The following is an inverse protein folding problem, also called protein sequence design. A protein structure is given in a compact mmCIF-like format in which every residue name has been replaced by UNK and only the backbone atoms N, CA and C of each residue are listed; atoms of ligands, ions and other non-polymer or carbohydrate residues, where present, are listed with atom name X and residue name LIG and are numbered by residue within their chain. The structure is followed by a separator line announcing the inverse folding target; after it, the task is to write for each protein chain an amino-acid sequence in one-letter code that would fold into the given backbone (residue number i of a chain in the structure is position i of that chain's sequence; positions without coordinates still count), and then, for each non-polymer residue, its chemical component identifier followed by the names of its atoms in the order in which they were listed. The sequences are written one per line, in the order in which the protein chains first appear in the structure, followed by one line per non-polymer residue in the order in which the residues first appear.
data_IF_791323279393
#
_entry.id   IF_791323279393
#
_cell.length_a   1.000
_cell.length_b   1.000
_cell.length_c   1.000
_cell.angle_alpha   90.00
_cell.angle_beta   90.00
_cell.angle_gamma   90.00
#
_symmetry.space_group_name_H-M   'P 1'
#
loop_
_entity.id
_entity.type
_entity.pdbx_description
1 polymer ?
#
# COMPACT_ATOMS: atom_id res chain seq x y z
N UNK A 1 23.30 22.82 33.88
CA UNK A 1 22.78 23.33 33.82
C UNK A 1 21.93 23.15 35.58
N UNK A 2 21.52 24.04 36.17
CA UNK A 2 21.13 23.84 37.89
C UNK A 2 20.09 22.96 38.10
N UNK A 3 20.00 22.05 39.40
CA UNK A 3 19.13 21.14 39.29
C UNK A 3 17.55 21.90 39.27
N UNK A 4 17.35 23.03 39.86
CA UNK A 4 16.15 23.95 39.47
C UNK A 4 15.57 23.48 38.07
N UNK A 5 16.29 24.41 37.29
CA UNK A 5 16.60 24.24 35.82
C UNK A 5 16.02 23.35 35.19
N UNK A 6 16.34 21.91 35.49
CA UNK A 6 16.22 20.47 35.28
C UNK A 6 14.84 20.11 35.51
N UNK A 7 14.63 20.75 37.14
CA UNK A 7 13.24 20.20 37.13
C UNK A 7 11.96 21.10 37.03
N UNK A 8 12.46 22.33 36.30
CA UNK A 8 11.51 22.77 35.45
C UNK A 8 10.62 22.56 33.71
N UNK A 9 12.08 21.68 33.64
CA UNK A 9 12.19 21.05 32.19
C UNK A 9 11.99 20.03 31.90
N UNK A 10 11.72 19.20 33.01
CA UNK A 10 10.89 17.77 33.08
C UNK A 10 9.53 18.54 33.60
N UNK A 11 8.89 19.41 34.69
CA UNK A 11 7.62 19.53 34.78
C UNK A 11 6.54 20.00 33.43
N UNK A 12 7.42 20.60 32.52
CA UNK A 12 7.17 21.00 30.83
C UNK A 12 6.86 20.08 30.37
N UNK A 13 7.96 18.95 30.27
CA UNK A 13 7.90 17.79 29.11
C UNK A 13 6.87 17.13 29.90
N UNK A 14 6.44 16.55 30.83
CA UNK A 14 5.32 16.23 31.63
C UNK A 14 3.84 16.64 31.39
N UNK A 15 4.06 18.29 31.42
CA UNK A 15 2.49 18.45 31.24
C UNK A 15 2.40 18.97 29.53
N UNK A 16 2.87 18.48 28.96
CA UNK A 16 3.29 18.45 27.16
C UNK A 16 2.47 17.22 27.12
N UNK A 17 2.54 16.54 27.63
CA UNK A 17 2.71 15.05 27.42
C UNK A 17 0.73 14.56 27.52
N UNK A 18 0.55 15.08 28.34
CA UNK A 18 -1.01 14.96 29.72
C UNK A 18 -1.66 15.64 28.58
N UNK A 19 -1.71 16.77 27.83
CA UNK A 19 -2.74 17.43 27.17
C UNK A 19 -3.34 17.63 25.91
N UNK A 20 -2.21 16.13 25.05
CA UNK A 20 -2.99 15.83 23.71
C UNK A 20 -4.48 15.49 23.78
N UNK A 21 -5.42 15.61 22.87
CA UNK A 21 -6.53 15.53 22.79
C UNK A 21 -7.09 13.93 22.25
N UNK A 22 -7.52 13.13 23.11
CA UNK A 22 -7.14 11.72 22.82
C UNK A 22 -8.61 11.24 21.72
N UNK A 23 -9.07 12.61 21.26
CA UNK A 23 -9.82 12.13 19.89
C UNK A 23 -9.54 11.99 18.33
N UNK A 24 -7.76 12.50 18.37
CA UNK A 24 -7.30 12.20 17.50
C UNK A 24 -6.93 10.53 16.98
N UNK A 25 -7.37 9.93 17.97
CA UNK A 25 -7.66 8.38 17.40
C UNK A 25 -8.11 7.93 16.67
N UNK A 26 -9.03 8.44 15.80
CA UNK A 26 -9.95 8.16 14.50
C UNK A 26 -9.36 8.42 13.44
N UNK A 27 -8.27 9.14 13.17
CA UNK A 27 -7.74 9.14 11.92
C UNK A 27 -6.42 8.49 11.74
N UNK A 28 -6.70 7.11 12.10
CA UNK A 28 -6.03 6.24 11.05
C UNK A 28 -5.68 7.39 9.76
N UNK A 29 -4.75 7.11 9.09
CA UNK A 29 -4.09 8.21 7.80
C UNK A 29 -5.23 6.59 6.99
N UNK A 30 -6.30 7.10 6.67
CA UNK A 30 -6.44 6.25 5.26
C UNK A 30 -5.18 6.10 4.61
N UNK A 31 -4.91 4.64 4.48
CA UNK A 31 -3.68 4.02 4.02
C UNK A 31 -4.09 4.17 2.57
N UNK A 32 -3.46 5.53 2.04
CA UNK A 32 -3.53 5.94 0.94
C UNK A 32 -3.58 4.46 -0.23
N UNK A 33 -4.70 3.98 -0.56
CA UNK A 33 -4.82 2.99 -1.15
C UNK A 33 -4.26 3.77 -2.66
N UNK A 34 -2.98 3.26 -3.02
CA UNK A 34 -2.01 3.87 -4.13
C UNK A 34 -2.92 3.80 -5.41
N UNK A 35 -3.51 4.88 -6.02
CA UNK A 35 -4.55 4.59 -7.02
C UNK A 35 -4.11 4.12 -7.94
N UNK A 36 -4.71 3.14 -8.58
CA UNK A 36 -3.98 2.47 -9.40
C UNK A 36 -3.90 3.33 -10.67
N UNK A 37 -2.70 3.21 -11.50
CA UNK A 37 -2.17 3.97 -12.44
C UNK A 37 -1.60 3.09 -13.57
N UNK A 38 -2.25 3.34 -14.93
CA UNK A 38 -1.94 3.38 -16.20
C UNK A 38 -0.62 3.67 -16.51
N UNK A 39 -0.08 2.77 -17.29
CA UNK A 39 -0.15 1.15 -17.82
C UNK A 39 0.09 0.59 -16.15
N UNK A 40 -0.58 -0.87 -15.74
CA UNK A 40 -0.79 -1.50 -14.62
C UNK A 40 0.67 -2.57 -14.72
N UNK A 41 0.78 -2.99 -16.15
CA UNK A 41 1.72 -3.98 -16.13
C UNK A 41 2.71 -2.87 -16.95
N UNK A 42 4.14 -2.56 -16.77
CA UNK A 42 5.10 -1.73 -17.41
C UNK A 42 5.86 -3.25 -18.41
N UNK A 43 5.83 -3.79 -19.19
CA UNK A 43 5.93 -4.91 -19.51
C UNK A 43 5.39 -6.00 -20.79
N UNK A 44 6.21 -6.25 -21.87
CA UNK A 44 5.48 -7.02 -23.25
C UNK A 44 4.47 -7.97 -22.54
N UNK A 45 3.05 -7.67 -22.55
CA UNK A 45 1.69 -7.98 -22.34
C UNK A 45 1.03 -8.01 -23.30
N UNK A 46 1.19 -8.40 -24.66
CA UNK A 46 0.13 -8.49 -25.58
C UNK A 46 -0.95 -9.64 -25.51
N UNK A 47 -2.29 -9.19 -26.51
CA UNK A 47 -3.25 -9.85 -26.52
C UNK A 47 -3.77 -10.46 -25.13
N UNK A 48 -4.02 -9.83 -24.38
CA UNK A 48 -4.45 -10.24 -22.61
C UNK A 48 -6.02 -10.89 -22.44
N UNK A 49 -6.23 -11.57 -22.35
CA UNK A 49 -7.91 -12.34 -22.04
C UNK A 49 -7.44 -12.84 -20.81
N UNK A 50 -8.89 -12.09 -19.92
CA UNK A 50 -9.01 -12.26 -18.86
C UNK A 50 -10.35 -12.93 -18.32
N UNK A 51 -10.25 -13.86 -16.88
CA UNK A 51 -11.66 -14.47 -16.44
C UNK A 51 -11.29 -14.51 -15.21
N UNK A 52 -12.45 -14.48 -14.29
CA UNK A 52 -12.66 -14.03 -13.07
C UNK A 52 -12.91 -15.96 -12.35
N UNK A 53 -12.53 -16.34 -10.81
CA UNK A 53 -13.18 -17.74 -10.54
C UNK A 53 -12.70 -17.31 -9.61
N UNK A 54 -14.59 -16.70 -8.57
CA UNK A 54 -14.28 -16.55 -6.94
C UNK A 54 -13.69 -14.90 -6.95
N UNK A 55 -12.67 -15.37 -5.96
CA UNK A 55 -12.04 -13.82 -5.79
C UNK A 55 -10.91 -13.17 -6.31
N UNK A 56 -10.85 -14.62 -7.72
CA UNK A 56 -9.07 -14.14 -7.90
C UNK A 56 -9.70 -13.91 -10.18
N UNK A 57 -8.77 -13.26 -10.54
CA UNK A 57 -8.42 -13.21 -11.89
C UNK A 57 -7.09 -13.62 -12.21
N UNK A 58 -7.34 -14.21 -13.30
CA UNK A 58 -6.62 -14.90 -14.31
C UNK A 58 -6.93 -14.35 -15.31
N UNK A 59 -5.05 -14.26 -16.01
CA UNK A 59 -4.96 -13.82 -17.33
C UNK A 59 -4.21 -14.03 -17.92
N UNK A 60 -4.61 -14.70 -19.42
CA UNK A 60 -3.18 -14.85 -20.81
C UNK A 60 -2.64 -14.06 -21.23
N UNK A 61 -1.44 -14.22 -22.51
CA UNK A 61 -0.48 -13.22 -22.94
C UNK A 61 0.20 -14.22 -24.31
N UNK A 62 -0.14 -13.61 -25.55
CA UNK A 62 0.70 -13.98 -26.24
C UNK A 62 2.48 -13.93 -25.83
N UNK A 63 2.89 -15.11 -26.31
CA UNK A 63 4.68 -15.07 -26.05
C UNK A 63 5.25 -15.36 -27.53
N UNK A 64 4.23 -15.60 -28.72
CA UNK A 64 4.81 -16.08 -29.57
C UNK A 64 5.16 -17.08 -30.12
N UNK A 65 6.50 -17.13 -30.63
CA UNK A 65 7.43 -18.67 -30.75
C UNK A 65 8.19 -18.98 -29.55
N UNK A 66 8.31 -18.12 -27.83
CA UNK A 66 8.50 -18.43 -26.65
C UNK A 66 8.37 -19.72 -26.59
N UNK A 67 9.17 -20.69 -25.77
CA UNK A 67 8.65 -21.63 -25.23
C UNK A 67 9.09 -21.62 -23.51
N UNK A 68 8.40 -22.01 -22.59
CA UNK A 68 7.08 -22.32 -22.77
C UNK A 68 6.07 -21.12 -23.37
N UNK A 69 4.93 -21.59 -23.65
CA UNK A 69 4.35 -20.34 -24.47
C UNK A 69 3.18 -20.04 -23.28
N UNK A 70 2.46 -19.15 -24.11
CA UNK A 70 1.09 -18.53 -23.23
C UNK A 70 1.11 -18.91 -21.97
N UNK A 71 1.58 -17.51 -21.34
CA UNK A 71 2.51 -17.46 -20.04
C UNK A 71 0.40 -17.08 -18.95
N UNK A 72 0.46 -17.04 -17.72
CA UNK A 72 -0.68 -17.32 -17.47
C UNK A 72 -0.48 -16.61 -15.97
N UNK A 73 -0.73 -15.43 -15.24
CA UNK A 73 -1.00 -14.39 -14.55
C UNK A 73 -2.32 -14.68 -13.77
N UNK A 74 -1.74 -14.12 -12.02
CA UNK A 74 -2.98 -14.34 -11.46
C UNK A 74 -2.99 -12.89 -10.65
N UNK A 75 -4.36 -12.29 -9.89
CA UNK A 75 -4.12 -11.15 -9.55
C UNK A 75 -5.62 -11.28 -8.61
N UNK A 76 -5.69 -10.52 -7.63
CA UNK A 76 -6.51 -10.33 -6.95
C UNK A 76 -7.54 -8.82 -6.84
N UNK A 77 -6.98 -8.21 -7.04
CA UNK A 77 -7.17 -6.29 -7.41
C UNK A 77 -7.26 -5.85 -8.80
N UNK A 78 -6.94 -6.74 -10.23
CA UNK A 78 -6.52 -6.32 -11.32
C UNK A 78 -5.47 -4.96 -11.34
N UNK A 79 -4.05 -5.21 -10.60
CA UNK A 79 -3.26 -3.92 -10.41
C UNK A 79 -2.02 -4.46 -10.27
N UNK A 80 -2.07 -5.86 -9.58
CA UNK A 80 -0.84 -6.76 -9.05
C UNK A 80 -1.44 -8.14 -9.71
N UNK A 81 -0.55 -7.95 -10.51
CA UNK A 81 -0.67 -9.14 -11.61
C UNK A 81 0.63 -9.94 -11.61
#
# INVERSE_FOLDING_TARGET
MSRSKLRVLIALVLAAVTSQPVWAADALPAMQADRAHNPVIWADVPDIAIIRVGKTYYMSSTTMHMSPGLPIMKSTDLVNW
#
